data_IF_878691998812
#
_entry.id   IF_878691998812
#
_cell.length_a   1.000
_cell.length_b   1.000
_cell.length_c   1.000
_cell.angle_alpha   90.00
_cell.angle_beta   90.00
_cell.angle_gamma   90.00
#
_symmetry.space_group_name_H-M   'P 1'
#
loop_
_entity.id
_entity.type
_entity.pdbx_description
1 polymer ?
#
# COMPACT_ATOMS: atom_id res chain seq x y z
N UNK A 1 32.28 -17.26 -13.16
CA UNK A 1 31.04 -17.41 -13.63
C UNK A 1 30.21 -18.31 -13.22
N UNK A 2 29.64 -18.15 -11.91
CA UNK A 2 28.74 -19.70 -11.29
C UNK A 2 27.08 -18.96 -11.74
N UNK A 3 26.81 -20.25 -11.97
CA UNK A 3 25.40 -20.60 -12.81
C UNK A 3 24.82 -21.21 -11.18
N UNK A 4 24.85 -20.51 -10.25
CA UNK A 4 23.33 -20.39 -9.56
C UNK A 4 22.38 -19.60 -9.44
N UNK A 5 22.84 -18.37 -10.21
CA UNK A 5 22.02 -17.36 -10.08
C UNK A 5 20.64 -17.51 -11.13
N UNK A 6 20.38 -18.56 -11.94
CA UNK A 6 19.69 -18.70 -13.15
C UNK A 6 18.41 -19.18 -12.69
N UNK A 7 18.24 -19.95 -11.23
CA UNK A 7 17.21 -20.77 -10.26
C UNK A 7 16.35 -20.29 -9.57
N UNK A 8 17.02 -18.91 -9.21
CA UNK A 8 16.11 -18.40 -8.27
C UNK A 8 15.23 -17.29 -9.17
N UNK A 9 13.79 -17.01 -9.45
CA UNK A 9 13.31 -15.81 -9.88
C UNK A 9 13.43 -14.54 -9.10
N UNK A 10 14.48 -14.81 -7.91
CA UNK A 10 15.01 -13.11 -6.88
C UNK A 10 15.55 -12.43 -8.25
N UNK A 11 14.31 -11.14 -8.45
CA UNK A 11 14.61 -9.98 -8.69
C UNK A 11 14.92 -8.62 -7.97
N UNK A 12 16.70 -9.39 -8.30
CA UNK A 12 17.12 -8.26 -7.09
C UNK A 12 17.34 -6.95 -7.38
N UNK A 13 16.44 -6.45 -6.63
CA UNK A 13 15.68 -5.09 -6.36
C UNK A 13 14.60 -4.36 -6.16
N UNK A 14 13.71 -5.24 -6.00
CA UNK A 14 12.23 -4.91 -5.70
C UNK A 14 11.56 -5.44 -4.85
N UNK A 15 11.39 -5.72 -3.53
CA UNK A 15 10.52 -5.85 -2.34
C UNK A 15 9.04 -4.80 -2.63
N UNK A 16 7.92 -6.04 -2.47
CA UNK A 16 6.54 -5.25 -2.31
C UNK A 16 5.63 -5.30 -1.78
N UNK A 17 5.00 -4.41 -1.01
CA UNK A 17 4.31 -5.12 -0.12
C UNK A 17 2.54 -4.57 -0.75
N UNK A 18 2.01 -5.72 0.18
CA UNK A 18 0.67 -5.99 -0.87
C UNK A 18 -0.33 -5.51 0.38
N UNK A 19 -1.83 -4.79 0.32
CA UNK A 19 -2.74 -4.37 1.37
C UNK A 19 -3.96 -5.20 1.23
N UNK A 20 -5.01 -5.03 2.35
CA UNK A 20 -5.85 -6.19 2.53
C UNK A 20 -6.86 -6.35 0.38
N UNK A 21 -6.90 -4.89 0.13
CA UNK A 21 -7.15 -5.24 -1.46
C UNK A 21 -6.53 -6.06 -2.02
N UNK A 22 -5.45 -6.28 -2.11
CA UNK A 22 -4.67 -7.08 -3.27
C UNK A 22 -3.84 -5.48 -3.71
N UNK A 23 -3.82 -4.25 -3.62
CA UNK A 23 -2.70 -3.59 -4.34
C UNK A 23 -1.51 -3.69 -3.61
N UNK A 24 -0.74 -3.74 -5.04
CA UNK A 24 0.87 -4.19 -4.94
C UNK A 24 1.28 -2.48 -5.03
N UNK A 25 2.65 -2.63 -3.87
CA UNK A 25 3.14 -1.14 -4.40
C UNK A 25 4.66 -1.36 -4.27
N UNK A 26 5.21 -0.71 -5.17
CA UNK A 26 6.80 -1.32 -5.00
C UNK A 26 7.72 -0.49 -3.48
N UNK A 27 8.61 -0.85 -3.50
CA UNK A 27 9.27 -0.44 -2.32
C UNK A 27 10.65 0.37 -3.00
N UNK A 28 11.14 1.35 -2.33
CA UNK A 28 12.20 2.15 -2.26
C UNK A 28 13.16 1.91 -0.71
N UNK A 29 14.73 1.81 -0.65
CA UNK A 29 15.05 2.02 0.17
C UNK A 29 15.76 3.53 0.24
N UNK A 30 15.21 4.17 1.29
CA UNK A 30 16.10 5.57 1.79
C UNK A 30 16.32 5.79 2.92
N UNK A 31 17.96 6.11 2.94
CA UNK A 31 19.12 5.79 4.10
C UNK A 31 18.80 4.37 4.58
N UNK A 32 18.30 3.86 5.69
CA UNK A 32 18.30 3.11 6.24
C UNK A 32 16.83 2.29 6.94
N UNK A 33 15.63 3.06 5.95
CA UNK A 33 14.31 2.73 5.85
C UNK A 33 14.08 2.07 4.80
N UNK A 34 12.79 1.29 4.78
CA UNK A 34 12.58 0.94 3.21
C UNK A 34 11.33 1.74 2.85
N UNK A 35 10.72 2.39 2.57
CA UNK A 35 9.48 3.44 1.81
C UNK A 35 8.58 2.64 0.88
N UNK A 36 7.35 2.82 0.96
CA UNK A 36 6.55 2.98 -0.20
C UNK A 36 7.22 3.79 -1.64
N UNK A 37 7.06 3.42 -2.80
CA UNK A 37 7.55 4.09 -3.90
C UNK A 37 6.18 5.35 -4.23
N UNK A 38 4.72 4.59 -3.56
CA UNK A 38 3.53 4.83 -4.05
C UNK A 38 2.72 5.53 -2.71
N UNK A 39 1.77 6.51 -2.50
CA UNK A 39 0.80 6.55 -1.83
C UNK A 39 0.11 5.27 -1.62
N UNK A 40 -0.20 4.97 -0.02
CA UNK A 40 -0.97 3.60 0.39
C UNK A 40 -2.92 4.38 -0.62
N UNK A 41 -3.74 3.46 -0.73
CA UNK A 41 -4.85 3.26 -1.99
C UNK A 41 -5.58 2.28 -0.98
N UNK A 42 -5.60 1.89 0.02
CA UNK A 42 -6.53 0.83 0.92
C UNK A 42 -7.49 1.39 0.71
N UNK A 43 -9.31 0.72 0.53
CA UNK A 43 -10.45 0.93 0.56
C UNK A 43 -11.28 -0.03 1.85
N UNK A 44 -10.59 -0.83 2.88
CA UNK A 44 -10.80 -1.44 3.68
C UNK A 44 -9.56 -1.11 5.10
N UNK A 45 -10.38 -1.26 5.67
CA UNK A 45 -9.60 -1.23 7.47
C UNK A 45 -9.55 -3.05 7.64
N UNK A 46 -8.44 -3.25 8.87
CA UNK A 46 -7.89 -4.72 8.82
C UNK A 46 -8.79 -5.25 9.13
N UNK A 47 -9.75 -5.30 9.80
CA UNK A 47 -11.04 -6.02 9.97
C UNK A 47 -11.50 -6.63 8.91
N UNK A 48 -11.92 -5.68 7.59
CA UNK A 48 -12.67 -6.23 6.50
C UNK A 48 -13.77 -5.23 5.71
N UNK A 49 -13.95 -4.54 7.11
CA UNK A 49 -14.88 -3.52 6.51
C UNK A 49 -14.26 -2.26 5.58
N UNK A 50 -15.45 -2.22 4.79
CA UNK A 50 -15.14 -1.10 4.04
C UNK A 50 -15.16 0.52 4.58
N UNK A 51 -14.37 1.20 4.47
CA UNK A 51 -13.30 2.68 4.83
C UNK A 51 -14.50 3.69 4.41
N UNK A 52 -15.53 4.54 4.33
CA UNK A 52 -16.28 5.17 3.21
C UNK A 52 -15.79 6.23 2.72
N UNK A 53 -16.17 6.61 1.88
CA UNK A 53 -15.30 7.92 1.41
C UNK A 53 -16.75 8.68 0.15
N UNK A 54 -16.42 9.84 -0.65
CA UNK A 54 -17.89 10.50 -1.76
C UNK A 54 -18.31 11.75 -0.43
N UNK A 55 -17.70 12.07 0.68
CA UNK A 55 -18.11 13.05 1.46
C UNK A 55 -18.13 14.87 0.85
N UNK A 56 -19.08 15.22 0.79
CA UNK A 56 -18.92 16.81 0.86
C UNK A 56 -18.11 17.38 2.39
N UNK A 57 -17.84 18.64 2.12
CA UNK A 57 -17.04 19.38 2.91
C UNK A 57 -17.51 19.17 4.42
N UNK A 58 -19.35 19.59 3.91
CA UNK A 58 -20.06 19.57 5.25
C UNK A 58 -20.11 18.53 6.15
N UNK A 59 -20.03 17.30 5.39
CA UNK A 59 -20.14 15.87 5.60
C UNK A 59 -19.03 15.17 6.54
N UNK A 60 -17.93 15.84 5.75
CA UNK A 60 -16.37 15.34 6.25
C UNK A 60 -16.63 16.03 7.39
N UNK A 61 -16.89 17.06 8.11
CA UNK A 61 -16.71 18.03 9.57
C UNK A 61 -17.72 17.67 10.47
N UNK A 62 -18.60 16.67 10.22
CA UNK A 62 -19.64 15.87 11.01
C UNK A 62 -19.17 14.72 11.34
N UNK A 63 -17.93 13.69 10.43
CA UNK A 63 -18.10 12.30 10.84
C UNK A 63 -17.26 11.77 12.19
N UNK A 64 -17.72 10.84 12.91
CA UNK A 64 -17.15 10.21 14.05
C UNK A 64 -16.54 8.92 13.92
N UNK A 65 -16.19 8.78 12.35
CA UNK A 65 -15.84 7.87 11.98
C UNK A 65 -14.33 7.82 11.03
N UNK A 66 -13.44 7.10 10.63
CA UNK A 66 -12.64 7.28 9.80
C UNK A 66 -13.37 7.27 8.39
N UNK A 67 -12.94 7.94 7.14
CA UNK A 67 -12.68 7.90 6.15
C UNK A 67 -11.68 8.70 5.18
N UNK A 68 -11.89 7.90 3.75
CA UNK A 68 -10.61 8.59 2.79
C UNK A 68 -11.47 9.50 1.62
N UNK A 69 -10.87 9.84 1.31
CA UNK A 69 -10.76 11.28 -0.17
C UNK A 69 -10.30 10.66 -1.34
N UNK A 70 -11.49 10.96 -2.42
CA UNK A 70 -11.09 10.40 -3.91
C UNK A 70 -10.45 11.74 -4.90
#
# INVERSE_FOLDING_TARGET
MNLILELRNETWGQDTVTDIDGNIYETVQIGEQVWMAENLKVTHYRNGDEIPTGYSNDEWANLSTGAYAV
#
